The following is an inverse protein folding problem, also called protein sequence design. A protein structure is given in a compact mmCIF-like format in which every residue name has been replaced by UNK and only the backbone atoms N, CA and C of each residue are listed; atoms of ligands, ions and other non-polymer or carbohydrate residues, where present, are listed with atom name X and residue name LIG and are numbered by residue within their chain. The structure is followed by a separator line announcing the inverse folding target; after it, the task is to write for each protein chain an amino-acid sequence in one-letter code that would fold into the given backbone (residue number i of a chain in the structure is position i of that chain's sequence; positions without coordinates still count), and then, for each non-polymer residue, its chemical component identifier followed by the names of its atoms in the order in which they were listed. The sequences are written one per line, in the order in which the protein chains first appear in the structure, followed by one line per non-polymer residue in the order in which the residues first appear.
data_IF_572820353317
#
_entry.id   IF_572820353317
#
_cell.length_a   1.000
_cell.length_b   1.000
_cell.length_c   1.000
_cell.angle_alpha   90.00
_cell.angle_beta   90.00
_cell.angle_gamma   90.00
#
_symmetry.space_group_name_H-M   'P 1'
#
loop_
_entity.id
_entity.type
_entity.pdbx_description
1 polymer ?
#
# COMPACT_ATOMS: atom_id res chain seq x y z
N UNK A 1 -12.78 -15.50 12.64
CA UNK A 1 -11.70 -15.89 11.60
C UNK A 1 -12.36 -15.11 10.36
N UNK A 2 -11.31 -14.17 9.81
CA UNK A 2 -12.30 -13.88 8.29
C UNK A 2 -10.88 -14.43 7.42
N UNK A 3 -11.56 -14.56 6.26
CA UNK A 3 -10.59 -15.09 5.10
C UNK A 3 -10.51 -13.79 4.33
N UNK A 4 -8.95 -13.55 3.62
CA UNK A 4 -8.63 -12.65 2.51
C UNK A 4 -7.88 -13.80 1.90
N UNK A 5 -7.78 -13.17 0.12
CA UNK A 5 -7.13 -14.24 -0.78
C UNK A 5 -6.48 -13.08 -1.26
N UNK A 6 -5.63 -13.74 -2.55
CA UNK A 6 -4.88 -13.52 -3.43
C UNK A 6 -5.93 -13.20 -4.86
N UNK A 7 -5.58 -12.07 -5.61
CA UNK A 7 -6.26 -12.32 -6.92
C UNK A 7 -5.18 -12.78 -7.70
N UNK A 8 -6.08 -13.79 -8.45
CA UNK A 8 -4.98 -15.05 -9.67
C UNK A 8 -4.95 -14.37 -10.66
N UNK A 9 -4.08 -13.16 -10.89
CA UNK A 9 -3.46 -12.61 -12.04
C UNK A 9 -2.44 -13.79 -12.38
N UNK A 10 -2.75 -14.32 -13.80
CA UNK A 10 -1.52 -15.13 -14.43
C UNK A 10 -0.83 -14.22 -15.14
N UNK A 11 0.32 -14.70 -15.65
CA UNK A 11 1.26 -14.24 -16.53
C UNK A 11 0.10 -14.43 -18.15
N UNK A 12 0.07 -12.91 -18.79
CA UNK A 12 -1.05 -13.19 -19.74
C UNK A 12 -2.13 -12.33 -19.79
N UNK A 13 -2.59 -12.19 -18.35
CA UNK A 13 -3.52 -11.10 -17.74
C UNK A 13 -4.95 -11.91 -17.91
N UNK A 14 -5.41 -12.52 -17.48
CA UNK A 14 -6.80 -12.89 -18.04
C UNK A 14 -7.46 -12.33 -17.02
N UNK A 15 -7.92 -10.92 -17.35
CA UNK A 15 -8.95 -10.17 -16.03
C UNK A 15 -10.68 -10.50 -16.30
N UNK A 16 -10.52 -11.33 -17.45
CA UNK A 16 -12.31 -11.85 -17.29
C UNK A 16 -12.33 -12.95 -16.22
N UNK A 17 -11.05 -13.66 -16.08
CA UNK A 17 -11.11 -14.74 -14.80
C UNK A 17 -10.71 -14.61 -13.55
N UNK A 18 -10.00 -13.00 -13.15
CA UNK A 18 -9.66 -12.06 -11.99
C UNK A 18 -10.82 -11.43 -11.68
N UNK A 19 -12.44 -11.31 -12.69
CA UNK A 19 -13.11 -10.46 -11.99
C UNK A 19 -14.27 -11.57 -12.01
N UNK A 20 -14.54 -12.58 -12.43
CA UNK A 20 -15.01 -13.89 -12.30
C UNK A 20 -15.10 -14.21 -10.68
N UNK A 21 -13.88 -14.59 -10.31
CA UNK A 21 -12.80 -15.20 -9.26
C UNK A 21 -13.40 -14.01 -8.14
N UNK A 22 -13.12 -12.44 -7.92
CA UNK A 22 -13.83 -11.46 -7.26
C UNK A 22 -15.09 -11.45 -6.76
N UNK A 23 -16.23 -11.95 -8.43
CA UNK A 23 -17.57 -11.82 -7.74
C UNK A 23 -17.65 -13.09 -7.10
N UNK A 24 -17.14 -14.18 -7.27
CA UNK A 24 -17.29 -15.62 -6.48
C UNK A 24 -16.86 -15.86 -4.99
N UNK A 25 -15.62 -14.78 -5.12
CA UNK A 25 -15.31 -14.58 -3.51
C UNK A 25 -16.03 -13.30 -2.47
N UNK A 26 -16.27 -12.78 -2.82
CA UNK A 26 -17.42 -11.84 -2.59
C UNK A 26 -19.01 -12.22 -1.88
N UNK A 27 -19.14 -13.25 -2.70
CA UNK A 27 -20.68 -13.70 -3.22
C UNK A 27 -20.56 -14.93 -1.83
N UNK A 28 -18.93 -15.46 -1.95
CA UNK A 28 -18.87 -16.50 -1.16
C UNK A 28 -18.41 -15.82 0.38
N UNK A 29 -18.75 -14.55 0.79
CA UNK A 29 -18.32 -13.88 2.14
C UNK A 29 -16.63 -13.89 2.60
N UNK A 30 -15.56 -14.18 1.67
CA UNK A 30 -14.36 -13.68 2.03
C UNK A 30 -14.34 -11.81 2.08
N UNK A 31 -13.36 -11.54 2.98
CA UNK A 31 -13.37 -10.16 3.89
C UNK A 31 -12.52 -9.41 2.65
N UNK A 32 -11.52 -9.99 2.37
CA UNK A 32 -10.62 -9.25 1.17
C UNK A 32 -10.20 -9.85 0.25
N UNK A 33 -9.61 -8.75 -0.63
CA UNK A 33 -8.81 -9.15 -1.99
C UNK A 33 -7.60 -8.66 -2.20
N UNK A 34 -6.26 -9.09 -2.29
CA UNK A 34 -5.41 -8.48 -2.20
C UNK A 34 -4.34 -9.04 -3.53
N UNK A 35 -3.98 -7.52 -4.50
CA UNK A 35 -3.09 -7.72 -5.51
C UNK A 35 -1.59 -7.26 -5.15
N UNK A 36 -0.82 -8.14 -5.97
CA UNK A 36 0.53 -7.98 -5.44
C UNK A 36 1.18 -7.12 -6.70
N UNK A 37 2.22 -6.37 -6.26
CA UNK A 37 3.10 -5.78 -6.93
C UNK A 37 4.57 -6.29 -7.21
N UNK A 38 5.08 -6.60 -8.20
CA UNK A 38 6.27 -7.39 -8.45
C UNK A 38 7.02 -6.18 -9.66
N UNK A 39 7.64 -6.80 -10.52
CA UNK A 39 8.65 -6.17 -12.15
C UNK A 39 7.35 -6.36 -13.36
N UNK A 40 5.94 -6.81 -13.22
CA UNK A 40 4.95 -7.02 -14.28
C UNK A 40 3.80 -6.00 -13.84
N UNK A 41 2.87 -6.84 -13.61
CA UNK A 41 1.79 -5.58 -13.27
C UNK A 41 1.46 -4.67 -12.09
N UNK A 42 0.88 -3.52 -12.21
CA UNK A 42 1.30 -2.89 -10.40
C UNK A 42 -0.31 -3.62 -9.47
N UNK A 43 0.36 -3.31 -8.48
CA UNK A 43 -0.90 -3.56 -7.54
C UNK A 43 -2.51 -2.75 -7.77
N UNK A 44 -2.62 -1.80 -8.49
CA UNK A 44 -3.42 -0.59 -7.58
C UNK A 44 -4.80 -0.86 -8.92
N UNK A 45 -4.32 -0.62 -9.98
CA UNK A 45 -5.03 -0.91 -11.72
C UNK A 45 -5.50 -2.37 -11.35
N UNK A 46 -5.57 -3.35 -11.24
CA UNK A 46 -6.33 -4.62 -10.84
C UNK A 46 -7.34 -4.01 -9.78
N UNK A 47 -7.63 -3.08 -8.74
CA UNK A 47 -8.27 -3.25 -8.16
C UNK A 47 -9.44 -1.88 -7.77
N UNK A 48 -8.64 -0.74 -8.71
CA UNK A 48 -9.97 -0.02 -9.23
C UNK A 48 -10.49 -0.67 -10.19
N UNK A 49 -9.95 -1.68 -11.01
CA UNK A 49 -11.00 -3.15 -12.13
C UNK A 49 -11.69 -3.43 -11.27
N UNK A 50 -11.60 -4.20 -10.19
CA UNK A 50 -12.30 -4.67 -9.48
C UNK A 50 -13.55 -4.09 -8.31
N UNK A 51 -12.78 -2.92 -8.40
CA UNK A 51 -13.67 -2.07 -7.21
C UNK A 51 -15.23 -1.52 -8.00
N UNK A 52 -15.10 -1.23 -9.43
CA UNK A 52 -15.96 -1.12 -10.59
C UNK A 52 -16.96 -1.95 -10.30
N UNK A 53 -16.79 -3.37 -9.87
CA UNK A 53 -17.45 -4.50 -9.83
C UNK A 53 -18.00 -5.09 -8.45
N UNK A 54 -18.04 -4.62 -7.97
CA UNK A 54 -17.67 -5.49 -6.07
C UNK A 54 -18.12 -4.18 -5.55
N UNK A 55 -19.14 -4.83 -4.21
CA UNK A 55 -19.98 -3.65 -3.62
C UNK A 55 -19.48 -3.52 -1.96
N UNK A 56 -19.09 -5.19 -1.28
CA UNK A 56 -18.39 -5.11 -0.16
C UNK A 56 -17.34 -5.64 0.51
N UNK A 57 -16.66 -6.74 -0.71
CA UNK A 57 -15.41 -7.05 -0.18
C UNK A 57 -14.22 -5.96 -0.33
N UNK A 58 -13.47 -5.95 0.63
CA UNK A 58 -12.72 -5.38 1.20
C UNK A 58 -11.06 -5.49 -0.17
N UNK A 59 -10.42 -4.28 -0.34
CA UNK A 59 -9.51 -4.29 -1.81
C UNK A 59 -8.32 -3.52 -0.78
N UNK A 60 -6.98 -4.43 -1.07
CA UNK A 60 -5.86 -4.42 -0.18
C UNK A 60 -4.77 -4.47 -1.37
N UNK A 61 -3.65 -3.47 -1.53
CA UNK A 61 -2.40 -4.27 -1.97
C UNK A 61 -1.76 -4.80 -0.99
N UNK A 62 -1.11 -6.14 -1.86
CA UNK A 62 -0.05 -7.11 -1.01
C UNK A 62 1.10 -7.38 -1.60
N UNK A 63 1.69 -6.04 -2.03
CA UNK A 63 1.97 -4.72 -1.35
C UNK A 63 2.06 -4.18 -2.71
N UNK A 64 1.93 -2.44 -2.35
CA UNK A 64 2.48 -1.45 -3.04
C UNK A 64 3.53 -1.20 -2.21
N UNK A 65 4.88 -1.11 -3.30
CA UNK A 65 6.18 -0.95 -3.18
C UNK A 65 6.72 0.42 -2.96
N UNK A 66 7.11 0.57 -1.72
CA UNK A 66 7.32 1.69 -0.99
C UNK A 66 8.33 2.75 -2.25
N UNK A 67 9.98 2.08 -2.62
CA UNK A 67 10.43 2.58 -3.53
C UNK A 67 10.00 3.42 -4.53
N UNK A 68 8.98 2.82 -5.27
CA UNK A 68 8.61 2.64 -6.30
C UNK A 68 7.65 4.26 -7.02
N UNK A 69 7.37 5.18 -5.77
CA UNK A 69 6.40 6.49 -6.13
C UNK A 69 7.04 7.14 -4.83
N UNK A 70 6.45 8.41 -5.00
CA UNK A 70 6.74 9.56 -3.61
C UNK A 70 5.32 9.20 -3.12
N UNK A 71 5.81 9.63 -1.37
CA UNK A 71 4.35 9.79 -0.59
C UNK A 71 3.67 10.56 -1.08
N UNK A 72 3.45 11.71 -1.89
CA UNK A 72 2.48 12.53 -2.50
C UNK A 72 1.58 11.18 -3.51
N UNK A 73 2.14 10.89 -4.54
CA UNK A 73 1.29 9.30 -5.27
C UNK A 73 0.92 8.56 -4.99
N UNK A 74 1.93 7.62 -3.56
CA UNK A 74 1.04 6.78 -2.62
C UNK A 74 -0.65 7.58 -2.39
N UNK A 75 0.05 8.57 -1.55
CA UNK A 75 -1.52 9.21 -1.14
C UNK A 75 -3.13 9.33 -2.01
N UNK A 76 -2.45 9.95 -3.38
CA UNK A 76 -3.17 10.36 -4.31
C UNK A 76 -3.95 9.13 -4.36
N UNK A 77 -3.36 7.86 -4.61
CA UNK A 77 -3.51 6.85 -5.18
C UNK A 77 -4.58 5.79 -4.33
N UNK A 78 -4.40 6.20 -3.20
CA UNK A 78 -4.59 5.42 -1.76
C UNK A 78 -6.10 6.35 -1.65
N UNK A 79 -6.31 7.47 -1.53
CA UNK A 79 -7.41 8.30 -1.60
C UNK A 79 -8.23 8.19 -3.15
N UNK A 80 -7.98 8.03 -3.94
CA UNK A 80 -8.84 7.63 -5.09
C UNK A 80 -9.26 6.09 -4.96
N UNK A 81 -8.71 5.22 -4.78
CA UNK A 81 -8.79 4.09 -4.46
C UNK A 81 -10.07 3.93 -3.00
N UNK A 82 -9.67 4.62 -2.09
CA UNK A 82 -10.79 4.62 -1.12
C UNK A 82 -12.16 5.50 -1.40
N UNK A 83 -11.84 5.95 -2.93
CA UNK A 83 -13.20 6.79 -3.07
C UNK A 83 -14.23 5.76 -4.25
N UNK A 84 -13.36 5.44 -4.95
CA UNK A 84 -13.62 4.54 -5.99
C UNK A 84 -14.48 3.15 -5.53
N UNK A 85 -13.94 2.59 -4.36
CA UNK A 85 -14.06 1.72 -3.30
C UNK A 85 -15.63 1.65 -2.30
N UNK A 86 -16.10 3.15 -2.16
CA UNK A 86 -16.96 3.47 -1.36
C UNK A 86 -16.16 3.01 -0.05
N UNK A 87 -15.01 3.40 0.18
CA UNK A 87 -14.15 3.20 2.03
C UNK A 87 -14.02 1.67 2.28
N UNK A 88 -13.50 0.81 0.95
CA UNK A 88 -13.22 -0.52 1.11
C UNK A 88 -11.69 -0.97 0.99
N UNK A 89 -10.66 0.24 0.66
CA UNK A 89 -9.53 0.45 0.06
C UNK A 89 -8.43 -0.08 1.55
N UNK A 90 -7.80 -0.90 1.20
CA UNK A 90 -6.55 -0.98 2.31
C UNK A 90 -5.04 -0.62 1.60
N UNK A 91 -4.34 0.28 2.21
CA UNK A 91 -3.64 0.27 1.73
C UNK A 91 -2.01 -0.66 2.43
N UNK A 92 -1.72 -1.66 1.65
CA UNK A 92 -0.49 -2.60 2.11
C UNK A 92 0.57 -2.03 1.48
N UNK A 93 1.90 -1.94 2.49
CA UNK A 93 2.61 -1.20 1.58
C UNK A 93 4.14 -2.26 2.19
N UNK A 94 4.69 -2.25 1.32
CA UNK A 94 6.09 -3.30 1.25
C UNK A 94 7.49 -2.78 0.94
N UNK A 95 8.87 -2.66 1.02
CA UNK A 95 9.79 -2.00 1.09
C UNK A 95 10.18 -3.02 -0.41
N UNK A 96 10.13 -3.81 -0.87
CA UNK A 96 10.05 -5.14 -1.92
C UNK A 96 12.35 -5.15 -1.72
N UNK A 97 12.62 -5.74 -2.56
CA UNK A 97 14.43 -5.92 -2.14
C UNK A 97 14.85 -4.91 -3.60
N UNK A 98 16.40 -4.86 -3.33
CA UNK A 98 16.97 -4.16 -3.92
C UNK A 98 16.69 -4.68 -5.83
N UNK A 99 16.89 -6.05 -6.17
CA UNK A 99 16.54 -6.55 -7.24
C UNK A 99 15.79 -5.59 -7.93
N UNK A 100 14.56 -5.38 -7.28
CA UNK A 100 13.09 -4.74 -7.89
C UNK A 100 13.31 -2.92 -7.67
N UNK A 101 13.94 -2.94 -6.51
CA UNK A 101 13.69 -1.26 -6.22
C UNK A 101 15.10 -0.77 -7.23
N UNK A 102 16.49 -0.83 -7.32
CA UNK A 102 17.50 -0.39 -7.85
C UNK A 102 17.50 -1.18 -9.21
N UNK A 103 17.28 -2.50 -9.76
CA UNK A 103 17.16 -2.96 -10.58
C UNK A 103 16.19 -2.42 -11.71
N UNK A 104 14.48 -2.19 -11.23
CA UNK A 104 13.84 -2.27 -12.00
C UNK A 104 13.71 -0.59 -11.91
N UNK A 105 13.31 -0.39 -11.06
CA UNK A 105 13.03 1.15 -10.60
C UNK A 105 14.19 2.42 -10.60
N UNK A 106 15.49 2.07 -10.53
CA UNK A 106 16.44 2.59 -10.75
C UNK A 106 16.62 3.60 -9.60
N UNK A 107 15.76 3.20 -8.21
CA UNK A 107 15.95 3.81 -7.18
C UNK A 107 16.88 2.87 -6.39
N UNK A 108 17.76 4.05 -5.38
CA UNK A 108 18.41 3.72 -4.14
C UNK A 108 18.11 2.45 -3.34
N UNK A 109 17.94 1.60 -2.93
CA UNK A 109 17.63 0.90 -1.98
C UNK A 109 18.72 1.08 -0.34
N UNK A 110 18.04 2.21 -0.05
CA UNK A 110 18.58 2.87 1.22
C UNK A 110 17.54 3.53 2.27
N UNK A 111 18.20 3.08 3.39
CA UNK A 111 17.07 3.21 4.80
C UNK A 111 16.07 2.32 4.69
N UNK A 112 15.67 1.59 4.08
CA UNK A 112 13.89 0.91 4.03
C UNK A 112 13.29 1.21 5.50
N UNK A 113 13.30 1.61 6.43
CA UNK A 113 12.73 1.30 7.93
C UNK A 113 12.38 3.15 8.03
N UNK A 114 13.39 4.20 7.78
CA UNK A 114 13.07 5.77 7.89
C UNK A 114 12.58 5.65 6.51
N UNK A 115 12.62 5.14 5.33
CA UNK A 115 11.75 5.36 3.83
C UNK A 115 10.24 5.03 4.69
N UNK A 116 10.13 3.95 4.94
CA UNK A 116 8.56 3.15 5.77
C UNK A 116 7.84 4.38 6.53
N UNK A 117 8.42 4.19 7.34
CA UNK A 117 8.46 5.55 8.52
C UNK A 117 7.68 7.14 8.08
N UNK A 118 8.59 7.72 7.17
CA UNK A 118 8.24 9.02 6.56
C UNK A 118 7.39 8.89 5.55
N UNK A 119 7.24 7.94 4.66
CA UNK A 119 5.84 7.50 3.76
C UNK A 119 5.00 7.44 4.76
N UNK A 120 4.67 6.56 5.62
CA UNK A 120 3.65 6.44 6.44
C UNK A 120 3.30 7.75 6.93
N UNK A 121 4.07 8.64 7.99
CA UNK A 121 3.88 9.89 8.18
C UNK A 121 3.02 10.85 7.13
N UNK A 122 3.52 11.07 5.92
CA UNK A 122 3.08 11.93 4.70
C UNK A 122 1.52 11.32 4.14
N UNK A 123 1.83 10.11 4.15
CA UNK A 123 0.84 9.83 3.72
C UNK A 123 -0.77 9.74 4.94
N UNK A 124 -0.29 9.76 5.84
CA UNK A 124 -1.36 10.06 7.13
C UNK A 124 -1.75 11.81 6.93
N UNK A 125 -0.89 12.51 6.57
CA UNK A 125 -1.05 14.06 6.65
C UNK A 125 -1.32 14.28 4.86
N UNK A 126 -1.34 13.82 4.60
CA UNK A 126 -2.11 14.32 2.89
C UNK A 126 -3.35 13.89 2.96
N UNK A 127 -3.55 12.27 4.24
CA UNK A 127 -5.25 12.14 4.07
C UNK A 127 -6.17 12.93 5.13
N UNK A 128 -5.28 13.66 5.87
CA UNK A 128 -5.88 14.13 7.60
C UNK A 128 -6.69 15.58 6.77
N UNK A 129 -6.62 15.33 5.63
CA UNK A 129 -7.32 16.85 4.85
C UNK A 129 -6.40 18.16 5.55
N UNK A 130 -5.50 17.99 5.89
CA UNK A 130 -4.57 19.44 6.20
C UNK A 130 -3.46 19.72 5.56
N UNK A 131 -3.01 20.94 5.44
CA UNK A 131 -1.77 21.29 4.56
C UNK A 131 0.21 20.08 4.67
N UNK A 132 0.28 19.65 3.90
CA UNK A 132 1.11 19.15 3.90
C UNK A 132 2.45 19.66 3.89
N UNK A 133 3.25 19.71 5.17
CA UNK A 133 4.40 20.68 5.75
C UNK A 133 5.42 19.11 6.67
N UNK A 134 6.48 18.74 6.08
CA UNK A 134 6.91 17.62 6.10
C UNK A 134 8.59 17.81 6.12
N UNK A 135 9.39 17.84 7.26
CA UNK A 135 10.63 17.95 7.16
C UNK A 135 11.45 16.62 7.95
N UNK A 136 11.87 15.26 7.09
CA UNK A 136 11.90 14.44 7.37
C UNK A 136 13.89 13.96 7.17
N UNK A 137 13.99 12.83 7.39
CA UNK A 137 16.25 12.63 6.60
C UNK A 137 15.74 12.03 4.94
N UNK A 138 14.85 11.53 4.48
CA UNK A 138 14.78 11.32 3.49
C UNK A 138 13.62 12.10 1.95
N UNK A 139 12.65 12.53 3.39
CA UNK A 139 12.09 13.32 2.41
C UNK A 139 11.58 15.06 2.92
N UNK A 140 11.66 15.77 2.19
CA UNK A 140 11.76 17.44 2.58
C UNK A 140 10.22 17.35 1.45
N UNK A 141 9.22 18.00 2.55
CA UNK A 141 7.48 18.94 2.12
C UNK A 141 7.50 19.80 2.04
N UNK A 142 7.54 21.60 1.40
CA UNK A 142 8.12 21.42 -0.21
C UNK A 142 9.40 21.31 0.34
N UNK A 143 10.20 21.07 -0.82
CA UNK A 143 11.43 20.69 -1.66
C UNK A 143 12.36 22.18 -0.80
N UNK A 144 13.26 21.86 -0.08
CA UNK A 144 14.06 23.25 0.45
C UNK A 144 14.67 23.82 -1.02
N UNK A 145 14.66 25.06 -0.94
CA UNK A 145 15.00 25.83 -1.68
C UNK A 145 14.66 26.00 -3.37
N UNK A 146 13.58 25.15 -3.26
CA UNK A 146 11.76 25.97 -4.36
C UNK A 146 11.64 26.36 -4.35
N UNK A 147 10.33 26.90 -5.28
CA UNK A 147 9.51 27.40 -5.40
C UNK A 147 7.93 26.76 -4.60
N UNK A 148 8.09 25.43 -4.17
CA UNK A 148 6.92 24.62 -3.92
C UNK A 148 6.83 25.75 -2.32
N UNK A 149 4.78 24.94 -2.23
CA UNK A 149 4.58 25.35 -0.97
C UNK A 149 3.81 24.12 -0.19
N UNK A 150 3.41 23.81 0.85
CA UNK A 150 2.36 22.99 1.54
C UNK A 150 1.42 22.96 0.91
N UNK A 151 0.92 22.38 0.56
CA UNK A 151 -0.65 21.86 -0.10
C UNK A 151 -1.59 20.84 0.26
N UNK A 152 -2.70 21.22 0.60
CA UNK A 152 -3.73 20.60 1.11
C UNK A 152 -4.14 19.77 -0.10
N UNK A 153 -4.43 18.09 0.00
CA UNK A 153 -4.97 17.78 -0.93
C UNK A 153 -6.44 18.16 -1.34
N UNK A 154 -7.06 18.41 -2.28
CA UNK A 154 -7.95 18.56 -3.08
C UNK A 154 -9.00 17.76 -2.71
N UNK A 155 -8.71 16.41 -2.84
CA UNK A 155 -9.52 15.31 -2.63
C UNK A 155 -10.28 15.62 -0.81
N UNK A 156 -10.12 16.32 -0.18
CA UNK A 156 -10.48 16.18 1.18
C UNK A 156 -9.80 15.53 1.76
N UNK A 157 -9.89 15.07 3.00
CA UNK A 157 -9.61 14.32 4.50
C UNK A 157 -10.39 12.49 3.91
N UNK A 158 -9.77 12.16 3.94
CA UNK A 158 -10.40 10.29 4.17
C UNK A 158 -9.02 9.38 4.80
N UNK A 159 -10.30 8.81 5.65
CA UNK A 159 -9.27 7.38 6.54
C UNK A 159 -9.25 6.28 5.42
N UNK A 160 -7.58 5.90 5.49
CA UNK A 160 -7.25 4.62 4.75
C UNK A 160 -6.06 4.16 5.53
N UNK A 161 -7.10 2.67 5.54
CA UNK A 161 -6.28 1.60 6.93
C UNK A 161 -4.88 1.12 6.09
N UNK A 162 -4.08 1.23 7.00
CA UNK A 162 -2.34 1.13 6.26
C UNK A 162 -1.83 -0.36 7.10
N UNK A 163 -1.62 -1.12 6.00
CA UNK A 163 -1.26 -2.73 6.20
C UNK A 163 0.54 -2.79 6.01
N UNK A 164 1.43 -3.21 6.88
CA UNK A 164 2.93 -3.51 6.47
C UNK A 164 3.13 -4.39 6.50
N UNK A 165 3.51 -4.87 5.45
CA UNK A 165 4.71 -6.50 5.42
C UNK A 165 5.72 -6.40 5.56
N UNK A 166 5.93 -6.72 7.16
CA UNK A 166 7.54 -6.55 7.73
C UNK A 166 7.94 -7.80 8.11
N UNK A 167 9.30 -7.82 8.01
CA UNK A 167 10.04 -9.10 8.70
C UNK A 167 11.43 -8.15 9.50
N UNK A 168 11.54 -9.05 10.47
CA UNK A 168 12.84 -8.78 11.55
C UNK A 168 12.17 -7.46 12.59
N UNK A 169 12.75 -7.42 13.97
CA UNK A 169 12.63 -7.04 14.68
C UNK A 169 12.00 -5.42 14.50
N UNK A 170 12.87 -4.63 14.19
CA UNK A 170 13.00 -2.85 14.12
C UNK A 170 11.52 -2.82 12.99
N UNK A 171 11.23 -3.19 12.20
CA UNK A 171 10.25 -2.74 11.06
C UNK A 171 9.07 -3.57 11.90
N UNK A 172 8.93 -4.67 12.43
CA UNK A 172 7.75 -5.32 13.21
C UNK A 172 7.77 -4.14 14.64
N UNK A 173 8.35 -3.70 15.10
CA UNK A 173 8.42 -2.09 16.46
C UNK A 173 7.70 -1.08 15.07
N UNK A 174 8.18 -0.84 14.14
CA UNK A 174 7.84 -0.01 13.02
C UNK A 174 6.51 -0.52 12.41
N UNK A 175 6.02 -1.27 12.65
CA UNK A 175 4.80 -1.57 12.18
C UNK A 175 3.77 -1.30 13.47
N UNK A 176 3.77 -1.82 14.53
CA UNK A 176 3.13 -1.89 15.97
C UNK A 176 3.14 0.28 16.39
N UNK A 177 3.72 0.41 16.01
CA UNK A 177 3.60 2.17 16.15
C UNK A 177 2.58 2.67 15.12
N UNK A 178 2.84 2.06 14.21
CA UNK A 178 2.52 3.64 12.41
C UNK A 178 1.53 2.51 11.78
N UNK A 179 1.09 1.74 11.95
CA UNK A 179 0.34 0.62 11.08
C UNK A 179 -1.17 0.08 11.77
N UNK A 180 -2.16 0.21 10.78
CA UNK A 180 -3.52 -0.53 11.55
C UNK A 180 -3.32 -1.98 11.17
N UNK A 181 -2.49 -2.39 10.63
CA UNK A 181 -2.02 -3.77 10.84
C UNK A 181 -0.31 -4.33 9.99
N UNK A 182 -0.32 -5.96 10.26
CA UNK A 182 0.68 -6.18 9.81
C UNK A 182 0.43 -7.44 9.15
N UNK A 183 1.05 -7.09 7.70
CA UNK A 183 0.97 -8.51 6.84
C UNK A 183 2.22 -9.50 7.29
N UNK A 184 1.96 -10.46 7.99
CA UNK A 184 3.27 -11.21 7.96
C UNK A 184 3.21 -12.24 6.78
N UNK A 185 4.76 -12.98 6.50
CA UNK A 185 4.78 -13.85 5.75
C UNK A 185 4.64 -15.35 5.70
N UNK A 186 5.05 -16.17 6.04
CA UNK A 186 5.33 -17.58 6.74
C UNK A 186 5.81 -17.25 7.80
N UNK A 187 5.20 -16.82 8.76
CA UNK A 187 5.31 -16.52 10.48
C UNK A 187 4.62 -17.71 10.79
N UNK A 188 5.85 -18.41 11.63
CA UNK A 188 5.62 -19.55 12.43
C UNK A 188 5.66 -19.02 13.47
N UNK A 189 4.59 -19.01 14.84
CA UNK A 189 4.44 -18.09 15.84
C UNK A 189 5.55 -18.91 16.79
N UNK A 190 5.65 -20.13 16.73
CA UNK A 190 6.48 -20.83 17.64
C UNK A 190 8.20 -20.74 16.92
N UNK A 191 8.81 -20.20 16.04
CA UNK A 191 10.16 -19.52 15.46
C UNK A 191 10.17 -17.97 15.77
N UNK A 192 9.25 -17.38 16.54
CA UNK A 192 8.86 -15.94 16.60
C UNK A 192 10.84 -15.39 16.90
N UNK A 193 11.72 -16.50 17.85
CA UNK A 193 12.68 -15.67 18.09
C UNK A 193 14.10 -15.88 17.02
N UNK A 194 13.80 -16.51 15.92
CA UNK A 194 14.45 -16.18 14.98
C UNK A 194 14.20 -15.40 13.65
N UNK A 195 13.49 -14.42 14.17
CA UNK A 195 13.17 -13.31 12.93
C UNK A 195 13.72 -11.87 14.09
#
# INVERSE_FOLDING_TARGET
MRIALSIPIRDGGDWGHALQFASEAERMGAASLWSREAWGYDAVTPLAFLAARTSTIGLGTGIMQIGSRSPANVAMTATTLNSLSGGRFMLGLGTSGPQVIEGWHGIPFDRPIQRTRELIEIVRLATSGEQVAYEGEIYHLPLPGGEGRALRSAAGASHVPIYIAALGPRNLELTGELADGWMGGSFIPETAEVF
#
